data_IF_883129233092
#
_entry.id   IF_883129233092
#
_cell.length_a   1.000
_cell.length_b   1.000
_cell.length_c   1.000
_cell.angle_alpha   90.00
_cell.angle_beta   90.00
_cell.angle_gamma   90.00
#
_symmetry.space_group_name_H-M   'P 1'
#
loop_
_entity.id
_entity.type
_entity.pdbx_description
1 polymer ?
#
# COMPACT_ATOMS: atom_id res chain seq x y z
N UNK A 1 -19.74 2.78 -6.00
CA UNK A 1 -20.01 4.60 -5.32
C UNK A 1 -19.17 5.28 -4.07
N UNK A 2 -19.06 4.60 -3.05
CA UNK A 2 -17.96 4.87 -2.46
C UNK A 2 -16.11 5.07 -2.45
N UNK A 3 -15.67 3.45 -3.24
CA UNK A 3 -14.48 3.56 -3.79
C UNK A 3 -13.88 4.02 -5.35
N UNK A 4 -15.12 5.00 -5.26
CA UNK A 4 -14.56 6.03 -6.61
C UNK A 4 -13.32 6.98 -6.20
N UNK A 5 -14.00 7.38 -4.99
CA UNK A 5 -13.33 8.33 -4.99
C UNK A 5 -11.94 8.52 -4.32
N UNK A 6 -11.33 7.15 -3.46
CA UNK A 6 -10.67 6.55 -3.14
C UNK A 6 -9.13 6.72 -4.52
N UNK A 7 -9.95 6.00 -5.64
CA UNK A 7 -9.09 6.07 -6.88
C UNK A 7 -8.52 6.82 -7.29
N UNK A 8 -9.14 8.51 -7.05
CA UNK A 8 -9.11 9.74 -7.51
C UNK A 8 -8.28 10.50 -6.88
N UNK A 9 -7.62 10.03 -5.55
CA UNK A 9 -7.42 10.62 -4.29
C UNK A 9 -5.76 10.44 -4.72
N UNK A 10 -5.04 11.76 -4.46
CA UNK A 10 -3.52 12.02 -5.07
C UNK A 10 -2.65 11.53 -3.84
N UNK A 11 -2.04 10.06 -4.02
CA UNK A 11 -0.99 9.60 -3.22
C UNK A 11 -0.06 10.09 -2.22
N UNK A 12 0.18 11.44 -2.78
CA UNK A 12 0.70 12.18 -1.90
C UNK A 12 -0.16 12.73 -0.64
N UNK A 13 -1.22 12.82 -0.91
CA UNK A 13 -1.90 13.01 0.35
C UNK A 13 -2.37 11.71 1.13
N UNK A 14 -2.47 10.26 0.72
CA UNK A 14 -2.33 9.11 1.29
C UNK A 14 -0.99 8.72 1.84
N UNK A 15 0.10 8.84 1.59
CA UNK A 15 1.55 8.46 1.91
C UNK A 15 1.68 8.71 3.28
N UNK A 16 1.49 10.26 3.57
CA UNK A 16 1.82 10.69 5.37
C UNK A 16 1.44 10.05 6.18
N UNK A 17 -0.08 9.96 5.62
CA UNK A 17 -0.99 8.86 6.73
C UNK A 17 -0.79 7.61 7.01
N UNK A 18 -0.22 6.90 6.14
CA UNK A 18 0.44 6.05 5.88
C UNK A 18 1.85 5.67 7.20
N UNK A 19 2.60 6.68 6.92
CA UNK A 19 3.85 6.80 7.39
C UNK A 19 3.32 7.26 9.18
N UNK A 20 2.34 8.07 8.91
CA UNK A 20 2.14 8.84 10.60
C UNK A 20 1.55 7.27 11.30
N UNK A 21 0.86 6.27 10.52
CA UNK A 21 0.21 5.37 11.15
C UNK A 21 1.16 4.49 11.68
N UNK A 22 1.91 4.47 11.24
CA UNK A 22 3.07 3.64 11.24
C UNK A 22 3.80 3.82 12.46
N UNK A 23 4.46 4.94 12.56
CA UNK A 23 5.06 5.68 13.33
C UNK A 23 4.41 5.98 14.91
N UNK A 24 3.41 6.29 15.20
CA UNK A 24 2.41 5.91 15.92
C UNK A 24 2.53 4.88 16.56
N UNK A 25 2.85 3.74 16.19
CA UNK A 25 3.21 2.56 16.25
C UNK A 25 4.73 2.30 17.05
N UNK A 26 5.45 3.12 16.91
CA UNK A 26 6.95 2.53 16.88
C UNK A 26 8.10 2.35 15.75
N UNK A 27 6.82 2.35 14.44
CA UNK A 27 7.92 2.24 13.60
C UNK A 27 7.82 3.33 12.60
N UNK A 28 8.51 2.87 11.55
CA UNK A 28 9.91 3.86 10.83
C UNK A 28 8.80 4.47 9.21
N UNK A 29 9.34 5.44 8.80
CA UNK A 29 8.79 5.87 7.34
C UNK A 29 9.83 4.28 6.41
N UNK A 30 10.76 4.29 6.68
CA UNK A 30 11.81 3.31 6.29
C UNK A 30 11.31 1.82 5.58
N UNK A 31 10.60 1.42 6.76
CA UNK A 31 9.78 0.50 7.16
C UNK A 31 8.39 0.73 5.89
N UNK A 32 7.64 1.48 5.91
CA UNK A 32 6.49 1.89 4.87
C UNK A 32 6.86 1.96 3.36
N UNK A 33 8.36 2.33 3.65
CA UNK A 33 8.95 2.41 1.70
C UNK A 33 9.13 1.45 1.38
N UNK A 34 9.96 0.42 2.25
CA UNK A 34 10.28 -0.94 2.06
C UNK A 34 8.67 -2.06 1.48
N UNK A 35 7.74 -1.53 2.40
CA UNK A 35 6.08 -2.30 1.97
C UNK A 35 6.10 -1.78 0.65
N UNK A 36 6.20 -0.66 0.47
CA UNK A 36 5.41 0.00 -0.88
C UNK A 36 6.58 -0.47 -2.31
N UNK A 37 7.89 -0.56 -2.17
CA UNK A 37 9.19 -1.17 -2.91
C UNK A 37 7.91 -2.81 -3.19
N UNK A 38 8.31 -3.44 -2.23
CA UNK A 38 8.19 -4.36 -2.31
C UNK A 38 6.64 -5.29 -3.00
N UNK A 39 5.85 -4.07 -2.63
CA UNK A 39 3.96 -4.30 -3.18
C UNK A 39 4.41 -3.94 -4.90
N UNK A 40 4.81 -2.83 -5.07
CA UNK A 40 4.57 -2.25 -6.28
C UNK A 40 5.89 -2.21 -7.43
N UNK A 41 6.96 -2.36 -6.72
CA UNK A 41 8.62 -2.72 -7.77
C UNK A 41 9.13 -1.29 -8.18
N UNK A 42 8.79 -0.30 -7.38
CA UNK A 42 8.97 1.21 -7.29
C UNK A 42 10.35 0.86 -6.71
N UNK A 43 11.34 2.15 -6.95
CA UNK A 43 12.25 2.29 -6.17
C UNK A 43 12.05 3.63 -5.19
N UNK A 44 13.02 4.13 -4.37
CA UNK A 44 12.63 5.80 -3.93
C UNK A 44 12.80 6.59 -4.97
N UNK A 45 13.67 6.39 -6.01
CA UNK A 45 13.64 7.87 -7.07
C UNK A 45 12.29 7.42 -7.89
N UNK A 46 11.60 6.62 -7.95
CA UNK A 46 9.99 6.44 -8.51
C UNK A 46 9.14 7.19 -7.63
N UNK A 47 9.11 6.29 -6.45
CA UNK A 47 8.07 6.81 -5.32
C UNK A 47 8.16 8.23 -5.15
N UNK A 48 9.40 8.76 -4.98
CA UNK A 48 9.52 10.60 -4.57
C UNK A 48 8.82 10.73 -5.98
N UNK A 49 9.16 10.79 -6.98
CA UNK A 49 8.43 11.34 -8.53
C UNK A 49 7.10 11.06 -8.39
N UNK A 50 6.67 10.11 -8.26
CA UNK A 50 5.44 9.70 -8.19
C UNK A 50 4.03 10.92 -6.88
N UNK A 51 5.15 11.08 -5.88
CA UNK A 51 4.45 11.84 -4.73
C UNK A 51 4.81 13.34 -5.41
N UNK A 52 5.64 13.97 -5.74
CA UNK A 52 6.23 14.89 -6.50
C UNK A 52 5.02 15.44 -7.33
N UNK A 53 4.88 14.66 -8.34
CA UNK A 53 3.70 14.72 -9.72
C UNK A 53 2.14 14.82 -8.85
N UNK A 54 2.16 14.33 -7.41
CA UNK A 54 0.73 14.15 -7.43
C UNK A 54 -0.74 13.40 -7.90
N UNK A 55 0.37 12.14 -7.72
CA UNK A 55 -0.65 10.77 -9.14
C UNK A 55 -1.57 10.89 -8.13
N UNK A 56 -2.69 10.26 -9.33
CA UNK A 56 -4.15 9.77 -8.04
C UNK A 56 -3.95 7.94 -7.61
N UNK A 57 -4.30 6.99 -6.72
CA UNK A 57 -4.10 6.21 -6.81
C UNK A 57 -4.26 5.28 -7.87
N UNK A 58 -4.75 5.27 -9.07
CA UNK A 58 -5.24 4.60 -9.64
C UNK A 58 -3.97 4.72 -10.41
N UNK A 59 -3.72 6.21 -10.79
CA UNK A 59 -2.09 5.92 -12.14
C UNK A 59 -0.80 5.53 -11.40
N UNK A 60 -1.22 5.80 -9.89
CA UNK A 60 0.19 5.44 -8.94
C UNK A 60 0.14 3.37 -9.17
N UNK A 61 -0.68 2.83 -9.24
CA UNK A 61 -0.95 1.46 -9.13
C UNK A 61 -0.70 0.95 -10.97
N UNK A 62 -1.29 1.93 -11.75
CA UNK A 62 -1.01 1.33 -13.19
C UNK A 62 0.30 2.07 -13.42
N UNK A 63 1.16 2.72 -13.18
CA UNK A 63 2.40 3.34 -13.52
C UNK A 63 3.57 2.45 -12.61
N UNK A 64 3.01 1.28 -11.19
CA UNK A 64 3.65 0.50 -10.69
C UNK A 64 4.54 -0.65 -11.82
N UNK A 65 5.87 -0.98 -11.65
CA UNK A 65 6.87 -1.22 -12.50
C UNK A 65 6.58 -2.55 -12.44
N UNK A 66 5.99 -3.59 -11.37
CA UNK A 66 5.89 -4.66 -11.31
C UNK A 66 4.93 -4.81 -9.32
N UNK A 67 3.59 -5.19 -9.78
CA UNK A 67 3.17 -5.38 -8.45
C UNK A 67 3.61 -6.88 -8.29
N UNK A 68 3.76 -7.42 -7.61
CA UNK A 68 4.94 -8.48 -6.58
C UNK A 68 4.13 -9.94 -6.70
N UNK A 69 4.50 -10.73 -7.06
CA UNK A 69 3.38 -12.07 -7.34
C UNK A 69 2.91 -12.77 -6.04
N UNK A 70 3.60 -12.57 -5.07
CA UNK A 70 3.37 -13.06 -4.19
C UNK A 70 2.32 -12.34 -3.45
N UNK A 71 2.12 -10.80 -3.67
CA UNK A 71 0.81 -9.69 -3.29
C UNK A 71 -0.44 -10.67 -3.03
N UNK A 72 -0.81 -11.81 -4.02
CA UNK A 72 -1.67 -12.95 -4.13
C UNK A 72 -2.00 -13.39 -2.72
N UNK A 73 -0.58 -13.65 -1.81
CA UNK A 73 -0.82 -14.44 -0.89
C UNK A 73 -1.05 -13.35 0.55
N UNK A 74 -1.52 -11.98 0.40
CA UNK A 74 -2.05 -11.39 1.09
C UNK A 74 -3.93 -11.67 1.25
N UNK A 75 -3.78 -12.30 2.51
CA UNK A 75 -5.25 -12.40 2.87
C UNK A 75 -5.86 -11.83 4.30
N UNK A 76 -7.34 -12.09 4.44
CA UNK A 76 -7.66 -11.66 5.73
C UNK A 76 -8.61 -10.70 5.98
N UNK A 77 -8.65 -10.04 6.83
CA UNK A 77 -9.66 -8.56 6.91
C UNK A 77 -9.00 -7.53 6.60
N UNK A 78 -9.45 -6.16 6.02
CA UNK A 78 -9.10 -4.89 6.54
C UNK A 78 -9.60 -3.92 6.22
N UNK A 79 -10.36 -3.23 6.78
CA UNK A 79 -11.22 -1.63 6.81
C UNK A 79 -12.50 -2.51 6.50
N UNK A 80 -13.33 -4.06 7.37
CA UNK A 80 -13.97 -4.30 7.74
C UNK A 80 -14.67 -4.95 6.48
N UNK A 81 -13.52 -5.51 4.87
CA UNK A 81 -13.60 -6.18 3.57
C UNK A 81 -12.53 -7.31 4.02
N UNK A 82 -12.67 -8.41 3.22
CA UNK A 82 -12.11 -9.96 3.16
C UNK A 82 -11.30 -9.49 1.64
N UNK A 83 -10.17 -9.03 1.99
CA UNK A 83 -9.00 -8.74 0.32
C UNK A 83 -9.07 -9.78 -0.37
N UNK A 84 -8.97 -11.06 -0.35
CA UNK A 84 -8.99 -12.06 -1.63
C UNK A 84 -10.46 -11.95 -2.01
N UNK A 85 -11.53 -11.18 -1.54
CA UNK A 85 -12.89 -11.42 -2.58
C UNK A 85 -13.11 -10.33 -2.75
N UNK A 86 -11.87 -9.34 -2.69
CA UNK A 86 -12.85 -7.96 -3.55
C UNK A 86 -13.10 -8.17 -5.03
N UNK A 87 -13.32 -7.89 -5.96
CA UNK A 87 -13.60 -8.00 -7.13
C UNK A 87 -12.99 -7.08 -7.98
N UNK A 88 -13.10 -5.75 -7.53
CA UNK A 88 -12.29 -4.79 -8.61
C UNK A 88 -10.69 -4.83 -8.07
N UNK A 89 -10.08 -4.50 -9.20
CA UNK A 89 -8.56 -5.15 -8.84
C UNK A 89 -7.60 -3.91 -8.53
N UNK A 90 -8.33 -2.52 -8.85
CA UNK A 90 -7.33 -1.42 -7.86
C UNK A 90 -7.79 -1.46 -6.75
N UNK A 91 -9.11 -1.33 -6.11
CA UNK A 91 -9.57 -1.41 -4.72
C UNK A 91 -8.54 -2.49 -3.90
N UNK A 92 -8.28 -3.79 -4.44
CA UNK A 92 -7.90 -5.00 -4.07
C UNK A 92 -6.38 -4.55 -3.85
N UNK A 93 -5.02 -4.06 -4.58
CA UNK A 93 -4.06 -3.52 -4.38
C UNK A 93 -3.90 -2.24 -3.57
N UNK A 94 -5.18 -1.58 -3.35
CA UNK A 94 -5.35 -0.58 -2.34
C UNK A 94 -5.27 -1.26 -1.22
N UNK A 95 -5.76 -2.35 -0.78
CA UNK A 95 -6.64 -2.96 -0.02
C UNK A 95 -5.04 -3.85 0.69
N UNK A 96 -4.74 -4.36 -0.32
CA UNK A 96 -2.91 -5.14 0.13
C UNK A 96 -2.41 -4.21 0.83
N UNK A 97 -2.11 -2.94 0.09
CA UNK A 97 -1.11 -1.99 0.70
C UNK A 97 -1.34 -1.28 2.17
N UNK A 98 -3.52 -1.38 1.97
CA UNK A 98 -3.68 -0.78 3.50
C UNK A 98 -3.33 -2.09 4.74
N UNK A 99 -3.57 -3.21 3.85
CA UNK A 99 -3.13 -5.05 4.98
C UNK A 99 -1.79 -4.76 5.55
N UNK A 100 -1.10 -4.45 4.46
CA UNK A 100 0.33 -4.49 4.80
C UNK A 100 0.94 -3.18 5.97
N UNK A 101 0.58 -2.69 5.76
CA UNK A 101 1.08 -1.25 6.59
C UNK A 101 -0.01 -1.56 8.02
N UNK A 102 -1.15 -2.10 8.07
CA UNK A 102 -1.65 -2.40 9.25
C UNK A 102 -0.93 -3.50 10.09
N UNK A 103 -0.39 -4.67 9.43
CA UNK A 103 0.44 -5.84 9.61
C UNK A 103 1.59 -4.98 10.62
N UNK A 104 2.44 -4.06 9.88
CA UNK A 104 3.68 -3.24 10.19
C UNK A 104 2.93 -3.04 11.59
N UNK A 105 2.12 -1.89 11.93
CA UNK A 105 1.53 -1.17 12.91
C UNK A 105 0.96 -2.22 13.87
N UNK A 106 0.34 -3.45 13.69
CA UNK A 106 0.16 -4.33 14.58
C UNK A 106 1.62 -5.39 15.26
N UNK A 107 2.97 -4.49 15.02
CA UNK A 107 4.30 -5.21 15.34
C UNK A 107 4.79 -6.28 14.68
N UNK A 108 4.04 -7.08 13.42
CA UNK A 108 4.86 -8.28 13.31
C UNK A 108 5.66 -7.85 12.48
N UNK A 109 7.01 -8.69 12.37
CA UNK A 109 8.08 -8.72 11.37
C UNK A 109 7.85 -8.58 9.91
N UNK A 110 9.32 -7.80 9.35
CA UNK A 110 9.02 -7.94 8.19
C UNK A 110 8.88 -8.46 7.09
N UNK A 111 9.54 -9.45 7.39
CA UNK A 111 9.59 -11.06 6.93
C UNK A 111 8.23 -11.67 6.97
N UNK A 112 7.65 -11.54 7.51
CA UNK A 112 5.93 -11.75 7.62
C UNK A 112 5.50 -11.24 7.06
N UNK A 113 5.64 -9.79 6.96
CA UNK A 113 4.31 -8.95 5.99
C UNK A 113 4.77 -9.22 4.89
N UNK A 114 6.27 -9.45 4.46
CA UNK A 114 6.37 -9.10 3.11
C UNK A 114 6.61 -10.97 2.21
N UNK A 115 5.88 -11.76 3.09
CA UNK A 115 5.25 -12.80 2.20
C UNK A 115 6.59 -14.04 1.82
N UNK A 116 7.94 -13.19 2.66
CA UNK A 116 9.33 -14.03 1.95
C UNK A 116 9.92 -14.45 2.89
#
# INVERSE_FOLDING_TARGET
MANERIFKMAFSKIYPLLVQKAERKGRTKQEVDQIIFWLTGYDESQLNAQIEREVDMETFFRQAPQINPNAKKITGVICGVRVEQIEDPLMQKIRWLDKLVDELAKGKPMEKILRS
#
